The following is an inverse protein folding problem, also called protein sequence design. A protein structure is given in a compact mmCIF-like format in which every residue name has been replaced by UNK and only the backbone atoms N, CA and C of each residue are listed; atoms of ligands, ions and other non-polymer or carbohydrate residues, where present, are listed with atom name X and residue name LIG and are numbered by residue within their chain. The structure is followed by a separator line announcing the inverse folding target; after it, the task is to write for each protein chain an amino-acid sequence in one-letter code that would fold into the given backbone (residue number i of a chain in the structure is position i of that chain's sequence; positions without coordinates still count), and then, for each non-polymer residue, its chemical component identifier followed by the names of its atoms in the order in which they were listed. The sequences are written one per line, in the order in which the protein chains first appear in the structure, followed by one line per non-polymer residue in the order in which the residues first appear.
data_IF_708830454162
#
_entry.id   IF_708830454162
#
_cell.length_a   1.000
_cell.length_b   1.000
_cell.length_c   1.000
_cell.angle_alpha   90.00
_cell.angle_beta   90.00
_cell.angle_gamma   90.00
#
_symmetry.space_group_name_H-M   'P 1'
#
loop_
_entity.id
_entity.type
_entity.pdbx_description
1 polymer ?
#
# COMPACT_ATOMS: atom_id res chain seq x y z
N UNK A 1 6.36 19.75 30.52
CA UNK A 1 5.13 19.60 29.42
C UNK A 1 6.53 19.47 27.87
N UNK A 2 6.11 18.06 27.52
CA UNK A 2 7.00 17.96 26.56
C UNK A 2 7.20 17.92 25.18
N UNK A 3 8.44 18.70 24.38
CA UNK A 3 8.49 19.31 23.14
C UNK A 3 8.24 17.95 22.50
N UNK A 4 6.96 17.76 21.58
CA UNK A 4 6.64 16.68 20.50
C UNK A 4 7.42 17.01 19.06
N UNK A 5 8.71 16.73 19.16
CA UNK A 5 9.67 16.84 17.65
C UNK A 5 8.62 16.33 17.14
N UNK A 6 8.27 17.28 16.15
CA UNK A 6 7.46 16.82 15.16
C UNK A 6 8.32 16.40 13.72
N UNK A 7 8.05 15.77 13.81
CA UNK A 7 9.26 14.93 12.26
C UNK A 7 8.37 15.47 11.39
N UNK A 8 9.48 16.54 10.54
CA UNK A 8 8.31 17.30 9.33
C UNK A 8 8.49 15.89 8.32
N UNK A 9 8.08 14.91 8.15
CA UNK A 9 7.43 13.44 6.89
C UNK A 9 5.78 13.73 7.06
N UNK A 10 5.19 14.63 7.90
CA UNK A 10 3.59 14.57 7.86
C UNK A 10 3.31 14.40 6.76
N UNK A 11 2.10 13.89 6.03
CA UNK A 11 1.81 13.81 4.55
C UNK A 11 1.51 14.97 4.12
N UNK A 12 2.56 15.14 2.53
CA UNK A 12 2.25 16.80 2.08
C UNK A 12 1.13 17.08 1.62
N UNK A 13 0.01 16.23 1.35
CA UNK A 13 -1.17 16.85 0.82
C UNK A 13 -2.10 16.53 1.77
N UNK A 14 -2.80 15.62 2.47
CA UNK A 14 -3.83 15.24 3.22
C UNK A 14 -4.32 14.48 2.77
N UNK A 15 -4.20 14.14 1.73
CA UNK A 15 -5.63 13.22 0.42
C UNK A 15 -4.99 11.76 0.75
N UNK A 16 -5.83 10.81 1.52
CA UNK A 16 -6.29 9.77 1.37
C UNK A 16 -6.72 9.25 -0.19
N UNK A 17 -5.94 8.46 -0.87
CA UNK A 17 -6.64 8.29 -2.22
C UNK A 17 -6.86 6.62 -1.92
N UNK A 18 -7.91 6.38 -2.60
CA UNK A 18 -8.21 4.67 -2.69
C UNK A 18 -7.83 4.13 -3.84
N UNK A 19 -7.32 2.85 -4.41
CA UNK A 19 -7.23 2.67 -5.82
C UNK A 19 -8.98 2.15 -6.09
N UNK A 20 -9.34 2.53 -7.71
CA UNK A 20 -10.93 2.52 -8.04
C UNK A 20 -11.32 0.99 -7.74
N UNK A 21 -10.48 0.36 -8.07
CA UNK A 21 -10.31 -1.15 -8.18
C UNK A 21 -10.99 -2.02 -7.11
N UNK A 22 -10.60 -1.57 -5.85
CA UNK A 22 -10.84 -1.33 -4.24
C UNK A 22 -12.44 -1.14 -3.90
N UNK A 23 -13.18 -0.19 -4.80
CA UNK A 23 -14.13 0.46 -4.94
C UNK A 23 -15.38 -0.58 -5.46
N UNK A 24 -16.60 -0.69 -5.00
CA UNK A 24 -17.83 -1.50 -5.41
C UNK A 24 -18.35 -0.23 -6.38
N UNK A 25 -19.50 -0.82 -7.20
CA UNK A 25 -20.57 0.36 -7.88
C UNK A 25 -21.18 1.33 -7.41
N UNK A 26 -21.22 1.09 -5.85
CA UNK A 26 -22.17 2.35 -5.12
C UNK A 26 -20.35 3.08 -4.39
N UNK A 27 -19.33 3.06 -4.70
CA UNK A 27 -17.91 3.63 -3.93
C UNK A 27 -18.03 3.36 -2.95
N UNK A 28 -18.40 2.50 -2.07
CA UNK A 28 -18.13 1.72 -1.22
C UNK A 28 -16.66 0.05 -1.41
N UNK A 29 -16.30 0.36 -0.07
CA UNK A 29 -14.86 -0.42 -0.14
C UNK A 29 -15.77 -2.39 -0.50
N UNK A 30 -15.18 -2.65 -2.03
CA UNK A 30 -15.68 -4.05 -2.19
C UNK A 30 -15.64 -5.15 -0.79
N UNK A 31 -16.09 -5.71 -1.07
CA UNK A 31 -16.58 -7.19 -0.14
C UNK A 31 -16.17 -8.38 -1.12
N UNK A 32 -15.78 -8.29 -2.57
CA UNK A 32 -15.58 -8.82 -3.32
C UNK A 32 -14.07 -9.59 -3.08
N UNK A 33 -13.97 -11.11 -3.49
CA UNK A 33 -12.30 -12.04 -2.98
C UNK A 33 -11.86 -11.10 -4.47
N UNK A 34 -10.58 -10.25 -3.71
CA UNK A 34 -9.59 -9.48 -4.75
C UNK A 34 -8.36 -10.59 -5.40
N UNK A 35 -8.26 -10.69 -6.57
CA UNK A 35 -7.27 -11.82 -7.08
C UNK A 35 -5.82 -11.10 -6.44
N UNK A 36 -5.00 -12.24 -5.98
CA UNK A 36 -4.22 -11.71 -5.30
C UNK A 36 -2.96 -12.91 -5.95
N UNK A 37 -1.73 -11.79 -6.75
CA UNK A 37 -0.67 -13.00 -7.60
C UNK A 37 0.29 -12.97 -6.75
N UNK A 38 0.78 -14.41 -6.37
CA UNK A 38 1.57 -14.58 -5.66
C UNK A 38 3.25 -14.69 -6.51
N UNK A 39 3.91 -14.53 -6.20
CA UNK A 39 5.24 -14.28 -7.07
C UNK A 39 5.85 -15.29 -5.98
N UNK A 40 6.09 -16.60 -6.87
CA UNK A 40 7.29 -17.82 -5.99
C UNK A 40 8.78 -17.42 -6.04
N UNK A 41 9.34 -17.81 -5.16
CA UNK A 41 10.63 -17.33 -5.19
C UNK A 41 11.36 -15.71 -4.41
N UNK A 42 10.11 -15.32 -3.59
CA UNK A 42 10.09 -13.97 -2.66
C UNK A 42 10.75 -14.39 -0.68
N UNK A 43 11.31 -16.15 -1.00
CA UNK A 43 11.29 -16.63 0.24
C UNK A 43 13.19 -16.33 0.56
N UNK A 44 13.60 -15.03 0.69
CA UNK A 44 14.80 -14.55 0.98
C UNK A 44 16.05 -14.72 0.52
N UNK A 45 15.62 -15.82 -1.02
CA UNK A 45 16.85 -15.84 -1.96
C UNK A 45 17.11 -14.58 -2.66
N UNK A 46 17.72 -13.36 -2.42
CA UNK A 46 17.94 -12.43 -3.36
C UNK A 46 17.79 -12.82 -5.24
N UNK A 47 17.01 -12.07 -5.41
CA UNK A 47 17.26 -11.74 -6.92
C UNK A 47 18.71 -11.61 -7.30
N UNK A 48 19.55 -12.71 -7.91
CA UNK A 48 20.58 -13.04 -8.59
C UNK A 48 20.05 -12.25 -10.24
N UNK A 49 19.73 -11.30 -10.35
CA UNK A 49 20.04 -10.98 -11.90
C UNK A 49 21.10 -10.82 -11.94
N UNK A 50 21.75 -11.85 -13.01
CA UNK A 50 22.98 -12.14 -14.11
C UNK A 50 22.24 -12.86 -15.13
N UNK A 51 22.94 -11.91 -16.56
CA UNK A 51 22.77 -11.66 -17.64
C UNK A 51 23.73 -13.30 -18.03
#
# INVERSE_FOLDING_TARGET
MALRRQNRKADRTGLKTTHPELLDENGFITSEELLVVHFCGFDGNTFSANA
#
